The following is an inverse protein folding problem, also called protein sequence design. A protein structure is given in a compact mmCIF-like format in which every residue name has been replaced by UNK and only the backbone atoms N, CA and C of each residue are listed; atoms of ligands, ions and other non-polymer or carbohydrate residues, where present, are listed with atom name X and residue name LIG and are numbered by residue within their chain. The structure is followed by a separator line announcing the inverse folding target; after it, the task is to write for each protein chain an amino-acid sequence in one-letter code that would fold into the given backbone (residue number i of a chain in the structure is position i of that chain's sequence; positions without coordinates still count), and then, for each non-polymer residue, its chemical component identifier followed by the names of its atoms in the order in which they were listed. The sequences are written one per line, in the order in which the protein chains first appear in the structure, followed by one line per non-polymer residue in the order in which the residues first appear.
data_IF_626737718093
#
_entry.id   IF_626737718093
#
_cell.length_a   1.000
_cell.length_b   1.000
_cell.length_c   1.000
_cell.angle_alpha   90.00
_cell.angle_beta   90.00
_cell.angle_gamma   90.00
#
_symmetry.space_group_name_H-M   'P 1'
#
loop_
_entity.id
_entity.type
_entity.pdbx_description
1 polymer ?
#
# COMPACT_ATOMS: atom_id res chain seq x y z
N UNK A 1 4.42 -8.08 -9.58
CA UNK A 1 3.89 -6.32 -9.42
C UNK A 1 4.45 -5.31 -10.31
N UNK A 2 4.44 -5.65 -11.59
CA UNK A 2 5.29 -5.11 -12.30
C UNK A 2 4.53 -3.85 -13.43
N UNK A 3 3.34 -4.38 -13.63
CA UNK A 3 2.72 -3.64 -14.18
C UNK A 3 2.48 -1.65 -13.93
N UNK A 4 1.79 -1.82 -12.51
CA UNK A 4 1.58 -1.12 -11.38
C UNK A 4 2.84 0.14 -11.90
N UNK A 5 4.25 -0.23 -11.52
CA UNK A 5 5.28 0.22 -11.39
C UNK A 5 5.56 0.78 -12.98
N UNK A 6 5.37 0.20 -13.90
CA UNK A 6 5.66 0.76 -15.44
C UNK A 6 4.21 1.84 -15.53
N UNK A 7 3.34 1.91 -15.17
CA UNK A 7 2.15 3.07 -15.17
C UNK A 7 2.69 3.76 -14.61
N UNK A 8 3.17 3.89 -13.08
CA UNK A 8 3.66 4.98 -12.83
C UNK A 8 5.04 5.85 -13.29
N UNK A 9 6.17 4.87 -13.65
CA UNK A 9 7.07 5.54 -14.42
C UNK A 9 6.89 6.03 -15.93
N UNK A 10 5.44 5.88 -16.48
CA UNK A 10 4.85 6.53 -17.78
C UNK A 10 4.28 7.62 -17.43
N UNK A 11 3.46 7.46 -16.15
CA UNK A 11 3.04 9.19 -15.79
C UNK A 11 3.40 9.73 -15.53
N UNK A 12 4.99 9.42 -14.95
CA UNK A 12 6.28 10.52 -14.06
C UNK A 12 6.73 11.11 -15.65
N UNK A 13 6.93 9.86 -16.52
CA UNK A 13 7.57 10.53 -18.32
C UNK A 13 7.02 11.37 -18.59
N UNK A 14 6.02 11.20 -18.45
CA UNK A 14 4.91 12.17 -19.84
C UNK A 14 4.25 13.35 -18.01
N UNK A 15 5.01 13.77 -17.10
CA UNK A 15 4.63 14.70 -16.46
C UNK A 15 3.12 14.58 -15.80
N UNK A 16 2.87 13.66 -15.59
CA UNK A 16 1.05 13.43 -14.99
C UNK A 16 1.10 13.51 -13.54
N UNK A 17 0.56 14.10 -12.45
CA UNK A 17 0.68 13.95 -11.22
C UNK A 17 0.23 12.64 -11.19
N UNK A 18 1.17 11.82 -9.94
CA UNK A 18 0.07 10.86 -9.75
C UNK A 18 0.93 10.44 -8.14
N UNK A 19 0.15 9.51 -7.37
CA UNK A 19 0.64 9.12 -5.49
C UNK A 19 0.31 7.90 -6.09
N UNK A 20 1.44 7.24 -5.30
CA UNK A 20 1.53 5.90 -5.42
C UNK A 20 0.89 5.31 -3.76
N UNK A 21 0.06 4.45 -3.79
CA UNK A 21 -0.53 3.72 -3.03
C UNK A 21 -1.03 2.30 -2.73
N UNK A 22 -0.58 1.78 -1.25
CA UNK A 22 -0.51 0.39 -1.21
C UNK A 22 -0.72 -0.32 0.07
N UNK A 23 -1.95 -1.55 -0.03
CA UNK A 23 -2.42 -1.91 1.30
C UNK A 23 -1.26 -2.57 2.16
N UNK A 24 -0.22 -2.29 2.76
CA UNK A 24 0.56 -2.95 3.44
C UNK A 24 0.50 -4.13 4.50
N UNK A 25 -0.71 -4.39 5.14
CA UNK A 25 -1.34 -5.37 5.88
C UNK A 25 -0.71 -6.50 5.40
N UNK A 26 -0.53 -6.73 4.39
CA UNK A 26 -0.11 -8.23 4.02
C UNK A 26 1.05 -8.30 3.58
N UNK A 27 2.08 -7.28 3.80
CA UNK A 27 3.42 -7.15 3.03
C UNK A 27 4.05 -7.44 4.05
N UNK A 28 5.33 -8.24 3.94
CA UNK A 28 6.58 -8.19 5.17
C UNK A 28 7.28 -6.67 5.03
N UNK A 29 7.68 -6.59 5.89
CA UNK A 29 8.86 -5.19 5.77
C UNK A 29 9.89 -5.23 4.89
N UNK A 30 10.59 -6.02 4.92
CA UNK A 30 11.59 -6.44 3.19
C UNK A 30 10.88 -6.51 2.66
N UNK A 31 9.77 -7.17 1.84
CA UNK A 31 9.02 -6.79 0.77
C UNK A 31 8.41 -5.29 0.51
N UNK A 32 8.16 -4.69 1.32
CA UNK A 32 7.77 -3.01 1.69
C UNK A 32 9.56 -1.97 1.05
N UNK A 33 10.28 -2.45 1.88
CA UNK A 33 11.59 -1.85 1.27
C UNK A 33 11.89 -1.92 -0.12
N UNK A 34 11.42 -3.24 0.13
CA UNK A 34 11.60 -3.37 -1.90
C UNK A 34 10.83 -2.99 -2.79
N UNK A 35 9.74 -2.05 -2.42
CA UNK A 35 8.77 -1.60 -3.60
C UNK A 35 9.27 -0.58 -3.68
N UNK A 36 9.54 0.02 -1.95
CA UNK A 36 10.48 1.82 -1.93
C UNK A 36 11.28 2.07 -2.79
N UNK A 37 12.23 0.96 -2.71
CA UNK A 37 13.59 0.79 -3.71
C UNK A 37 13.03 1.35 -5.32
N UNK A 38 11.91 0.47 -5.52
CA UNK A 38 12.03 0.02 -7.12
C UNK A 38 10.71 1.82 -7.20
N UNK A 39 10.41 2.14 -6.29
CA UNK A 39 9.57 3.68 -6.34
C UNK A 39 10.35 4.93 -6.59
N UNK A 40 11.93 4.70 -5.90
CA UNK A 40 13.09 5.94 -5.82
C UNK A 40 13.71 5.54 -7.15
N UNK A 41 13.78 4.46 -7.63
CA UNK A 41 14.43 4.15 -8.96
C UNK A 41 13.69 4.67 -10.46
N UNK A 42 12.08 5.07 -10.05
CA UNK A 42 11.22 5.62 -10.83
C UNK A 42 11.69 7.44 -10.62
N UNK A 43 11.11 7.84 -9.60
CA UNK A 43 11.06 9.38 -9.29
C UNK A 43 11.30 8.73 -7.57
N UNK A 44 12.10 10.30 -6.91
CA UNK A 44 12.23 10.24 -5.50
C UNK A 44 10.58 10.81 -4.77
N UNK A 45 9.95 11.44 -5.53
CA UNK A 45 8.98 12.08 -5.10
C UNK A 45 7.72 11.09 -4.98
N UNK A 46 7.73 9.71 -5.94
CA UNK A 46 6.75 8.85 -5.19
C UNK A 46 7.24 8.23 -4.36
N UNK A 47 8.40 8.14 -3.51
CA UNK A 47 8.38 7.86 -2.25
C UNK A 47 8.24 8.62 -0.93
N UNK A 48 8.31 9.93 -1.38
CA UNK A 48 8.29 10.80 -0.45
C UNK A 48 6.52 11.03 -0.50
N UNK A 49 6.10 10.70 -1.15
CA UNK A 49 4.15 10.91 -1.54
C UNK A 49 3.75 9.33 -1.35
N UNK A 50 4.40 8.50 -1.30
CA UNK A 50 3.49 6.74 -0.90
C UNK A 50 2.79 6.76 0.29
N UNK A 51 1.43 6.63 0.03
CA UNK A 51 0.37 6.48 0.86
C UNK A 51 0.45 4.71 1.19
N UNK A 52 0.38 4.80 2.61
CA UNK A 52 0.30 3.25 3.35
C UNK A 52 -1.19 3.30 3.94
N UNK A 53 -1.41 2.57 3.08
CA UNK A 53 -2.45 1.74 2.87
C UNK A 53 -2.71 0.55 4.63
N UNK A 54 -3.75 0.61 5.45
CA UNK A 54 -3.50 -0.60 6.29
C UNK A 54 -5.35 -1.17 6.13
N UNK A 55 -5.64 -2.52 6.56
CA UNK A 55 -6.89 -3.02 7.06
C UNK A 55 -7.73 -2.51 8.40
N UNK A 56 -8.81 -2.02 7.75
CA UNK A 56 -9.53 -2.03 8.75
C UNK A 56 -10.60 -2.91 9.14
N UNK A 57 -10.20 -3.97 10.30
CA UNK A 57 -11.33 -4.86 10.70
C UNK A 57 -12.52 -4.93 11.16
N UNK A 58 -13.58 -4.60 10.47
CA UNK A 58 -14.72 -4.86 10.38
C UNK A 58 -15.23 -6.19 10.64
N UNK A 59 -15.86 -6.84 11.50
CA UNK A 59 -16.53 -7.89 11.40
C UNK A 59 -16.52 -8.90 10.33
N UNK A 60 -17.32 -8.36 9.54
CA UNK A 60 -17.37 -9.10 7.85
C UNK A 60 -15.71 -9.23 7.06
N UNK A 61 -15.53 -8.19 7.61
CA UNK A 61 -13.48 -8.09 6.68
C UNK A 61 -13.12 -9.10 7.62
N UNK A 62 -12.95 -9.03 8.49
CA UNK A 62 -12.18 -10.61 9.52
C UNK A 62 -13.16 -11.67 9.40
N UNK A 63 -13.68 -12.12 9.08
CA UNK A 63 -14.75 -13.28 8.91
C UNK A 63 -14.27 -13.78 7.08
N UNK A 64 -14.11 -12.81 6.31
CA UNK A 64 -13.87 -12.68 5.02
C UNK A 64 -12.07 -13.40 4.91
N UNK A 65 -11.73 -12.77 5.96
CA UNK A 65 -9.79 -13.03 6.31
C UNK A 65 -9.81 -14.74 6.35
N UNK A 66 -10.53 -14.81 7.15
CA UNK A 66 -10.89 -16.39 8.12
C UNK A 66 -11.18 -17.47 7.43
N UNK A 67 -12.34 -16.72 6.48
CA UNK A 67 -12.95 -18.19 5.44
C UNK A 67 -12.09 -18.39 4.21
N UNK A 68 -11.20 -17.33 3.78
CA UNK A 68 -9.95 -17.51 2.29
C UNK A 68 -8.56 -17.99 2.87
N UNK A 69 -8.74 -18.14 4.41
CA UNK A 69 -7.54 -18.38 5.42
C UNK A 69 -6.19 -17.55 4.83
N UNK A 70 -6.97 -15.89 4.76
CA UNK A 70 -5.96 -14.71 4.52
C UNK A 70 -5.24 -14.36 5.49
N UNK A 71 -3.89 -14.11 5.46
CA UNK A 71 -3.04 -13.80 7.18
C UNK A 71 -2.04 -12.36 6.61
N UNK A 72 -2.68 -11.78 7.60
CA UNK A 72 -2.35 -10.24 7.85
C UNK A 72 -1.30 -9.97 8.88
N UNK A 73 -0.80 -8.93 8.57
CA UNK A 73 0.60 -8.54 9.87
C UNK A 73 -0.16 -7.29 10.98
N UNK A 74 -0.59 -6.32 9.92
CA UNK A 74 -1.13 -5.64 10.57
C UNK A 74 -2.69 -4.79 10.42
N UNK A 75 -3.21 -4.26 11.22
CA UNK A 75 -4.63 -3.58 11.30
C UNK A 75 -5.03 -3.05 12.08
N UNK A 76 -6.38 -1.78 11.79
CA UNK A 76 -6.90 -1.65 12.81
C UNK A 76 -7.98 -1.76 13.24
N UNK A 77 -8.64 -1.44 14.13
CA UNK A 77 -10.12 -2.12 14.45
C UNK A 77 -10.91 -0.12 14.27
N UNK A 78 -12.43 -0.52 13.68
CA UNK A 78 -12.69 0.80 13.22
C UNK A 78 -13.07 1.36 14.41
N UNK A 79 -12.95 1.30 15.66
CA UNK A 79 -12.97 2.34 16.94
C UNK A 79 -11.11 2.93 17.10
N UNK A 80 -10.15 2.24 16.29
CA UNK A 80 -8.96 2.92 16.65
C UNK A 80 -8.49 3.27 15.13
N UNK A 81 -8.95 3.58 14.32
CA UNK A 81 -8.07 3.90 13.06
C UNK A 81 -7.24 5.07 13.15
N UNK A 82 -6.46 5.44 12.61
CA UNK A 82 -5.12 6.45 12.90
C UNK A 82 -5.46 7.93 12.20
N UNK A 83 -6.17 8.86 12.74
CA UNK A 83 -6.65 10.03 11.81
C UNK A 83 -6.06 10.38 10.62
N UNK A 84 -4.86 10.38 10.16
CA UNK A 84 -4.29 10.28 8.83
C UNK A 84 -4.75 9.24 7.97
N UNK A 85 -5.84 8.06 8.35
CA UNK A 85 -6.25 6.81 7.23
C UNK A 85 -8.06 7.35 7.53
N UNK A 86 -8.32 8.25 7.59
CA UNK A 86 -9.85 8.67 7.92
C UNK A 86 -10.34 9.52 6.92
#
# INVERSE_FOLDING_TARGET
FKLQLKALENLVRYGVECHPAAMISFSTKESLEKLMRRLGEIDRGLVEEFEVEELILYPHVVDRLRKYGLRYFTGYRPDRIPPDQI
#
